data_IF_789205899606
#
_entry.id   IF_789205899606
#
_cell.length_a   1.000
_cell.length_b   1.000
_cell.length_c   1.000
_cell.angle_alpha   90.00
_cell.angle_beta   90.00
_cell.angle_gamma   90.00
#
_symmetry.space_group_name_H-M   'P 1'
#
loop_
_entity.id
_entity.type
_entity.pdbx_description
1 polymer ?
#
# COMPACT_ATOMS: atom_id res chain seq x y z
N UNK A 1 -10.93 -30.41 -8.62
CA UNK A 1 -9.74 -29.69 -9.23
C UNK A 1 -9.60 -28.22 -9.45
N UNK A 2 -10.77 -27.62 -9.60
CA UNK A 2 -10.72 -25.76 -10.04
C UNK A 2 -10.71 -25.33 -8.52
N UNK A 3 -11.39 -26.08 -7.83
CA UNK A 3 -11.54 -25.34 -6.38
C UNK A 3 -10.01 -25.56 -5.61
N UNK A 4 -9.67 -26.87 -5.90
CA UNK A 4 -8.43 -26.43 -5.03
C UNK A 4 -7.38 -26.35 -5.68
N UNK A 5 -7.12 -26.14 -6.93
CA UNK A 5 -5.89 -24.79 -7.88
C UNK A 5 -6.94 -23.56 -7.26
N UNK A 6 -7.59 -23.10 -7.31
CA UNK A 6 -7.87 -21.62 -6.65
C UNK A 6 -7.16 -21.57 -4.93
N UNK A 7 -7.75 -22.50 -4.39
CA UNK A 7 -7.59 -22.36 -3.17
C UNK A 7 -5.96 -22.44 -2.70
N UNK A 8 -4.92 -23.49 -3.51
CA UNK A 8 -3.66 -23.58 -3.55
C UNK A 8 -3.16 -22.06 -4.43
N UNK A 9 -3.70 -21.89 -5.26
CA UNK A 9 -3.17 -20.59 -5.84
C UNK A 9 -2.98 -19.21 -4.60
N UNK A 10 -4.77 -19.08 -4.01
CA UNK A 10 -4.36 -18.17 -2.78
C UNK A 10 -3.29 -18.32 -1.83
N UNK A 11 -3.19 -19.63 -1.42
CA UNK A 11 -2.20 -20.19 -0.28
C UNK A 11 -1.38 -19.86 -0.54
N UNK A 12 -0.16 -19.93 -1.44
CA UNK A 12 0.83 -19.31 -2.35
C UNK A 12 1.05 -17.92 -2.76
N UNK A 13 -0.41 -17.45 -2.85
CA UNK A 13 0.06 -16.45 -2.95
C UNK A 13 0.20 -15.64 -1.41
N UNK A 14 -0.78 -16.22 -0.45
CA UNK A 14 -0.24 -15.52 1.11
C UNK A 14 0.90 -15.82 1.77
N UNK A 15 1.58 -17.44 1.51
CA UNK A 15 2.62 -17.55 2.05
C UNK A 15 3.68 -16.89 1.07
N UNK A 16 3.60 -16.39 -0.19
CA UNK A 16 4.50 -15.74 -1.39
C UNK A 16 4.53 -14.40 -0.38
N UNK A 17 3.80 -13.34 0.02
CA UNK A 17 3.44 -12.51 1.06
C UNK A 17 4.27 -12.77 2.14
N UNK A 18 4.59 -13.62 2.53
CA UNK A 18 4.84 -13.83 4.08
C UNK A 18 6.46 -14.04 3.86
N UNK A 19 6.89 -14.21 3.01
CA UNK A 19 8.01 -15.07 2.31
C UNK A 19 9.17 -14.18 1.55
N UNK A 20 10.46 -13.54 1.81
CA UNK A 20 10.65 -12.98 1.04
C UNK A 20 11.43 -14.21 -0.06
N UNK A 21 10.37 -13.42 -1.57
CA UNK A 21 11.13 -14.54 -2.71
C UNK A 21 11.56 -13.79 -3.54
N UNK A 22 12.90 -14.17 -4.17
CA UNK A 22 13.62 -13.53 -5.74
C UNK A 22 13.04 -13.30 -6.75
N UNK A 23 13.47 -12.44 -7.44
CA UNK A 23 13.06 -11.45 -8.48
C UNK A 23 12.18 -12.06 -9.66
N UNK A 24 11.71 -13.26 -9.64
CA UNK A 24 11.29 -14.09 -10.60
C UNK A 24 10.15 -14.19 -9.97
N UNK A 25 9.64 -14.08 -8.66
CA UNK A 25 8.13 -14.03 -7.83
C UNK A 25 7.24 -13.57 -8.96
N UNK A 26 7.49 -12.09 -9.50
CA UNK A 26 5.80 -11.36 -9.52
C UNK A 26 5.36 -11.81 -10.74
N UNK A 27 5.91 -12.44 -11.71
CA UNK A 27 5.31 -13.18 -12.96
C UNK A 27 4.76 -14.10 -12.29
N UNK A 28 5.02 -15.02 -11.30
CA UNK A 28 4.83 -16.22 -10.80
C UNK A 28 3.53 -16.03 -10.05
N UNK A 29 3.25 -14.73 -9.18
CA UNK A 29 2.35 -14.37 -8.33
C UNK A 29 0.79 -14.38 -9.58
N UNK A 30 1.66 -13.25 -10.40
CA UNK A 30 0.73 -13.03 -11.31
C UNK A 30 -0.26 -14.42 -12.29
N UNK A 31 0.76 -15.25 -12.68
CA UNK A 31 0.05 -16.60 -12.74
C UNK A 31 -0.26 -17.59 -11.89
N UNK A 32 -0.41 -17.29 -10.49
CA UNK A 32 -0.98 -17.38 -9.66
C UNK A 32 -2.71 -16.74 -9.55
N UNK A 33 -2.50 -15.68 -9.60
CA UNK A 33 -3.74 -14.86 -9.54
C UNK A 33 -4.59 -15.43 -10.50
N UNK A 34 -3.99 -15.43 -11.85
CA UNK A 34 -4.99 -15.92 -12.84
C UNK A 34 -5.33 -17.15 -12.76
N UNK A 35 -4.97 -17.91 -12.10
CA UNK A 35 -5.48 -19.23 -11.96
C UNK A 35 -6.29 -19.46 -10.89
N UNK A 36 -5.77 -18.55 -9.18
CA UNK A 36 -7.22 -18.43 -8.66
C UNK A 36 -8.19 -17.72 -9.05
N UNK A 37 -8.33 -16.76 -9.96
CA UNK A 37 -9.87 -16.13 -10.33
C UNK A 37 -10.08 -17.25 -11.52
N UNK A 38 -9.73 -18.03 -11.95
CA UNK A 38 -10.02 -18.92 -12.90
C UNK A 38 -11.04 -20.15 -11.72
N UNK A 39 -10.07 -20.54 -11.13
CA UNK A 39 -10.49 -21.12 -10.07
C UNK A 39 -12.10 -21.28 -9.89
N UNK A 40 -11.86 -19.57 -9.34
CA UNK A 40 -13.50 -19.37 -8.71
C UNK A 40 -14.23 -19.26 -9.32
N UNK A 41 -13.95 -18.42 -10.46
CA UNK A 41 -14.86 -18.49 -11.86
C UNK A 41 -15.40 -20.24 -12.10
N UNK A 42 -14.98 -20.85 -11.86
CA UNK A 42 -15.32 -22.29 -12.49
C UNK A 42 -15.84 -22.66 -11.46
N UNK A 43 -15.69 -22.68 -9.99
CA UNK A 43 -16.30 -22.94 -9.28
C UNK A 43 -18.18 -22.23 -8.63
N UNK A 44 -17.88 -20.87 -8.84
CA UNK A 44 -18.75 -20.16 -8.82
C UNK A 44 -19.94 -20.49 -10.07
N UNK A 45 -19.52 -20.62 -11.25
CA UNK A 45 -20.19 -21.30 -12.34
C UNK A 45 -20.92 -22.61 -12.09
N UNK A 46 -20.29 -23.51 -11.33
CA UNK A 46 -20.80 -25.00 -11.32
C UNK A 46 -21.56 -25.48 -10.45
N UNK A 47 -21.53 -24.24 -9.32
CA UNK A 47 -22.13 -24.18 -7.84
C UNK A 47 -23.75 -23.21 -8.63
N UNK A 48 -23.15 -22.71 -9.58
CA UNK A 48 -24.60 -21.33 -9.52
C UNK A 48 -25.72 -22.58 -11.11
N UNK A 49 -24.74 -23.10 -11.59
CA UNK A 49 -25.87 -24.18 -12.79
C UNK A 49 -26.66 -25.42 -11.99
N UNK A 50 -25.29 -25.78 -11.18
CA UNK A 50 -26.03 -27.20 -10.43
C UNK A 50 -27.35 -26.55 -9.39
N UNK A 51 -26.88 -25.45 -8.58
CA UNK A 51 -28.36 -25.23 -7.75
C UNK A 51 -29.76 -24.50 -8.84
N UNK A 52 -29.16 -24.30 -9.99
CA UNK A 52 -30.33 -23.99 -11.00
C UNK A 52 -31.06 -25.15 -11.47
N UNK A 53 -29.76 -25.88 -11.91
CA UNK A 53 -31.16 -27.65 -12.00
C UNK A 53 -31.53 -28.55 -11.58
N UNK A 54 -31.09 -28.45 -9.82
CA UNK A 54 -32.38 -29.22 -8.60
C UNK A 54 -33.59 -27.62 -7.83
N UNK A 55 -33.84 -26.96 -8.92
CA UNK A 55 -34.39 -25.90 -8.24
C UNK A 55 -35.90 -26.20 -8.86
N UNK A 56 -37.20 -26.52 -8.06
CA UNK A 56 -38.57 -26.83 -9.22
C UNK A 56 -38.46 -25.28 -9.24
N UNK A 57 -37.93 -24.32 -8.88
CA UNK A 57 -38.80 -22.90 -9.25
C UNK A 57 -38.34 -22.39 -11.59
N UNK A 58 -37.51 -23.20 -11.46
CA UNK A 58 -37.15 -23.55 -12.75
C UNK A 58 -38.70 -23.52 -14.01
N UNK A 59 -39.19 -24.06 -13.51
CA UNK A 59 -40.46 -24.71 -14.09
C UNK A 59 -41.89 -23.86 -13.90
N UNK A 60 -41.49 -23.27 -12.97
CA UNK A 60 -42.87 -21.59 -12.94
C UNK A 60 -42.28 -20.41 -14.17
N UNK A 61 -43.68 -20.10 -15.16
CA UNK A 61 -43.46 -18.93 -15.90
C UNK A 61 -42.20 -18.99 -16.55
N UNK A 62 -41.89 -17.86 -17.20
CA UNK A 62 -41.19 -17.59 -18.44
C UNK A 62 -39.88 -18.00 -17.65
N UNK A 63 -39.56 -18.54 -16.56
CA UNK A 63 -38.01 -18.69 -15.90
C UNK A 63 -37.56 -19.68 -16.48
N UNK A 64 -37.61 -20.66 -17.14
CA UNK A 64 -37.54 -21.92 -18.60
C UNK A 64 -36.74 -21.57 -19.29
N UNK A 65 -36.91 -20.54 -19.99
CA UNK A 65 -36.54 -20.00 -20.98
C UNK A 65 -34.99 -18.83 -20.71
N UNK A 66 -34.94 -18.15 -19.40
CA UNK A 66 -33.79 -17.45 -19.07
C UNK A 66 -32.69 -18.33 -18.93
N UNK A 67 -33.42 -19.05 -18.11
CA UNK A 67 -32.54 -20.63 -17.42
C UNK A 67 -31.50 -20.81 -18.61
N UNK A 68 -32.60 -21.62 -19.68
CA UNK A 68 -31.79 -22.65 -20.95
C UNK A 68 -30.85 -21.66 -21.59
N UNK A 69 -31.09 -20.32 -21.81
CA UNK A 69 -30.30 -19.33 -22.38
C UNK A 69 -29.26 -18.84 -21.59
N UNK A 70 -29.45 -18.77 -20.65
CA UNK A 70 -28.24 -18.09 -19.63
C UNK A 70 -27.28 -18.77 -19.71
N UNK A 71 -27.58 -20.39 -19.49
CA UNK A 71 -26.69 -21.42 -19.34
C UNK A 71 -26.08 -21.61 -20.58
N UNK A 72 -26.95 -21.61 -21.57
CA UNK A 72 -25.50 -21.66 -22.77
C UNK A 72 -24.91 -20.87 -23.26
N UNK A 73 -25.34 -19.30 -23.18
CA UNK A 73 -24.79 -18.30 -22.91
C UNK A 73 -22.78 -18.57 -21.96
N UNK A 74 -23.88 -19.06 -20.54
CA UNK A 74 -22.23 -19.19 -20.00
C UNK A 74 -21.35 -20.38 -20.34
N UNK A 75 -21.76 -21.06 -20.83
CA UNK A 75 -20.49 -22.45 -21.64
C UNK A 75 -20.06 -21.41 -22.68
N UNK A 76 -20.43 -20.91 -23.38
CA UNK A 76 -20.07 -20.32 -24.96
C UNK A 76 -19.21 -19.07 -24.31
N UNK A 77 -19.24 -18.44 -23.76
CA UNK A 77 -18.58 -17.21 -23.06
C UNK A 77 -17.74 -17.59 -21.93
N UNK A 78 -17.47 -18.69 -21.46
CA UNK A 78 -16.79 -19.46 -20.09
C UNK A 78 -15.26 -18.39 -20.23
N UNK A 79 -14.83 -18.68 -21.21
CA UNK A 79 -13.31 -18.12 -21.71
C UNK A 79 -13.03 -16.43 -21.68
N UNK A 80 -14.13 -15.98 -22.37
CA UNK A 80 -14.24 -14.24 -22.41
C UNK A 80 -14.43 -14.06 -20.91
N UNK A 81 -15.38 -14.56 -20.06
CA UNK A 81 -15.93 -14.31 -19.06
C UNK A 81 -14.67 -14.45 -17.66
N UNK A 82 -13.69 -15.55 -18.27
CA UNK A 82 -12.48 -15.21 -17.17
C UNK A 82 -11.64 -14.19 -17.21
N UNK A 83 -11.65 -13.74 -18.83
CA UNK A 83 -10.42 -12.87 -19.36
C UNK A 83 -11.12 -11.63 -18.70
N UNK A 84 -12.48 -11.47 -18.82
CA UNK A 84 -12.93 -10.25 -18.36
C UNK A 84 -12.86 -10.05 -16.78
N UNK A 85 -12.91 -11.34 -15.81
CA UNK A 85 -12.61 -11.33 -14.65
C UNK A 85 -11.10 -11.30 -14.64
N UNK A 86 -10.01 -11.58 -14.89
CA UNK A 86 -8.86 -11.21 -14.62
C UNK A 86 -8.87 -9.69 -15.00
N UNK A 87 -8.97 -9.05 -16.20
CA UNK A 87 -8.81 -7.79 -16.26
C UNK A 87 -9.38 -6.87 -15.27
N UNK A 88 -10.75 -7.28 -14.63
CA UNK A 88 -11.34 -6.41 -13.29
C UNK A 88 -10.42 -6.58 -12.26
N UNK A 89 -10.08 -8.10 -12.15
CA UNK A 89 -9.06 -7.93 -10.84
C UNK A 89 -7.49 -7.09 -10.57
N UNK A 90 -7.21 -7.09 -12.21
CA UNK A 90 -5.92 -6.24 -12.62
C UNK A 90 -6.25 -4.48 -12.38
N UNK A 91 -7.61 -4.37 -12.85
CA UNK A 91 -7.85 -2.65 -12.42
C UNK A 91 -8.42 -2.48 -11.17
N UNK A 92 -8.46 -3.30 -10.03
CA UNK A 92 -8.96 -3.43 -8.77
C UNK A 92 -8.18 -3.34 -8.00
N UNK A 93 -6.80 -3.95 -8.69
CA UNK A 93 -5.77 -4.34 -7.89
C UNK A 93 -4.97 -2.96 -7.83
N UNK A 94 -4.47 -2.23 -9.58
CA UNK A 94 -3.98 -1.42 -9.94
C UNK A 94 -4.39 0.16 -9.38
N UNK A 95 -5.91 0.25 -8.69
CA UNK A 95 -6.61 1.38 -7.95
C UNK A 95 -5.96 1.10 -6.57
N UNK A 96 -6.24 0.05 -6.11
CA UNK A 96 -5.96 0.17 -4.13
C UNK A 96 -4.32 0.18 -4.53
N UNK A 97 -3.50 -0.36 -5.33
CA UNK A 97 -2.12 0.08 -4.97
C UNK A 97 -1.98 1.72 -5.34
N UNK A 98 -2.64 2.27 -6.26
CA UNK A 98 -2.31 3.58 -6.12
C UNK A 98 -2.69 4.43 -5.11
N UNK A 99 -3.96 4.12 -4.51
CA UNK A 99 -3.98 4.71 -3.14
C UNK A 99 -3.80 4.65 -1.91
N UNK A 100 -3.16 3.46 -1.93
CA UNK A 100 -2.43 2.91 -0.67
C UNK A 100 -1.22 3.57 -1.03
N UNK A 101 -0.50 4.31 -2.35
CA UNK A 101 1.05 4.87 -2.57
C UNK A 101 0.63 6.07 -2.25
N UNK A 102 -0.56 6.87 -2.60
CA UNK A 102 -0.71 8.07 -1.92
C UNK A 102 -0.77 8.45 -0.14
N UNK A 103 -1.27 7.21 0.26
CA UNK A 103 -1.05 7.21 1.45
C UNK A 103 -0.11 7.60 2.26
N UNK A 104 0.98 6.69 1.48
CA UNK A 104 2.38 5.99 2.35
C UNK A 104 2.68 7.45 1.70
N UNK A 105 3.02 8.77 0.95
CA UNK A 105 3.92 9.16 0.52
C UNK A 105 3.39 10.46 1.73
N UNK A 106 1.45 10.44 2.08
CA UNK A 106 1.81 12.07 2.82
C UNK A 106 2.34 10.81 4.37
N UNK A 107 1.88 9.98 4.57
CA UNK A 107 2.71 9.30 6.26
C UNK A 107 4.18 9.86 6.19
N UNK A 108 4.28 9.47 4.70
CA UNK A 108 6.22 9.68 4.73
C UNK A 108 6.31 11.57 5.11
N UNK A 109 5.82 11.94 4.84
CA UNK A 109 5.91 13.81 4.81
C UNK A 109 6.01 14.05 6.53
N UNK A 110 4.32 13.19 6.88
CA UNK A 110 3.93 13.52 8.35
C UNK A 110 5.35 13.44 9.14
N UNK A 111 5.63 12.11 9.00
CA UNK A 111 6.94 11.53 9.56
C UNK A 111 8.19 12.60 9.87
N UNK A 112 8.18 13.53 8.94
CA UNK A 112 9.43 14.29 9.20
C UNK A 112 8.88 15.26 10.28
N UNK A 113 9.59 15.07 11.28
CA UNK A 113 8.89 15.80 12.42
C UNK A 113 9.54 17.67 12.67
N UNK A 114 10.63 17.84 11.74
CA UNK A 114 10.99 19.31 11.40
C UNK A 114 11.20 19.91 9.81
N UNK A 115 11.17 21.20 10.45
CA UNK A 115 10.74 21.86 8.65
C UNK A 115 12.07 21.58 7.70
N UNK A 116 12.97 21.82 9.20
CA UNK A 116 14.61 22.04 8.10
C UNK A 116 15.25 21.04 9.05
N UNK A 117 16.21 20.16 8.29
CA UNK A 117 17.75 19.46 9.65
C UNK A 117 18.99 19.58 8.40
N UNK A 118 19.54 20.14 9.05
CA UNK A 118 21.18 20.32 8.05
C UNK A 118 22.36 19.35 8.55
N UNK A 119 22.96 18.53 8.09
CA UNK A 119 23.93 17.34 8.76
C UNK A 119 24.76 18.05 8.08
N UNK A 120 26.07 17.66 8.89
CA UNK A 120 27.21 17.57 8.55
C UNK A 120 28.36 16.61 8.72
N UNK A 121 29.30 15.59 8.37
CA UNK A 121 30.32 14.87 8.47
C UNK A 121 31.38 15.81 9.13
N UNK A 122 31.72 16.93 9.34
CA UNK A 122 32.77 17.48 9.05
C UNK A 122 32.73 18.18 10.64
N UNK A 123 33.86 18.17 10.89
CA UNK A 123 33.99 18.42 12.76
C UNK A 123 33.51 19.88 12.56
N UNK A 124 32.87 20.57 13.75
CA UNK A 124 33.16 21.84 14.04
C UNK A 124 32.46 23.15 12.63
N UNK A 125 31.15 21.89 12.08
CA UNK A 125 30.77 22.14 10.91
C UNK A 125 29.65 24.43 12.14
N UNK A 126 29.98 24.85 11.08
CA UNK A 126 29.62 26.86 11.36
C UNK A 126 28.16 26.73 10.47
N UNK A 127 27.26 26.44 11.32
CA UNK A 127 25.70 26.94 10.76
C UNK A 127 25.04 28.17 11.04
N UNK A 128 25.65 29.33 11.10
CA UNK A 128 25.22 30.65 11.20
C UNK A 128 24.93 31.54 10.28
N UNK A 129 25.49 30.98 8.82
CA UNK A 129 25.00 31.15 7.65
C UNK A 129 23.72 31.00 7.23
N UNK A 130 23.44 29.66 7.67
CA UNK A 130 21.77 28.97 7.63
C UNK A 130 20.95 29.82 8.19
N UNK A 131 21.38 30.15 9.70
CA UNK A 131 20.33 30.45 10.96
C UNK A 131 20.27 32.43 10.14
N UNK A 132 21.23 32.65 10.01
CA UNK A 132 20.99 34.05 9.18
C UNK A 132 20.23 34.51 7.61
N UNK A 133 20.46 33.32 7.06
CA UNK A 133 19.63 33.38 5.89
C UNK A 133 17.72 33.36 6.09
N UNK A 134 17.46 31.98 6.89
CA UNK A 134 16.52 31.92 7.52
C UNK A 134 16.24 33.23 8.41
N UNK A 135 16.27 33.89 9.42
CA UNK A 135 16.32 35.37 9.89
C UNK A 135 16.17 36.07 9.06
N UNK A 136 16.44 36.70 7.81
CA UNK A 136 16.63 37.65 7.11
C UNK A 136 15.45 37.53 6.43
N UNK A 137 15.24 35.99 6.20
CA UNK A 137 13.54 36.05 5.17
C UNK A 137 12.66 35.90 6.43
N UNK A 138 12.56 36.16 7.54
CA UNK A 138 11.56 35.68 8.04
C UNK A 138 11.10 34.31 8.52
N UNK A 139 12.15 33.01 8.05
CA UNK A 139 11.57 31.80 8.38
C UNK A 139 11.49 30.95 9.56
N UNK A 140 12.81 32.02 10.64
CA UNK A 140 12.99 30.94 11.29
C UNK A 140 11.93 31.26 13.02
N UNK A 141 11.67 30.14 13.46
CA UNK A 141 10.62 30.24 14.76
C UNK A 141 11.73 29.57 15.71
N UNK A 142 12.30 28.28 15.68
CA UNK A 142 13.30 28.26 16.49
C UNK A 142 14.14 26.87 15.84
N UNK A 143 15.55 26.76 16.50
CA UNK A 143 16.53 26.13 16.14
C UNK A 143 16.99 25.46 17.26
N UNK A 144 17.77 24.29 17.20
CA UNK A 144 19.05 23.77 17.94
C UNK A 144 19.88 23.10 17.40
N UNK A 145 20.94 22.48 18.08
CA UNK A 145 22.26 22.14 17.58
C UNK A 145 22.52 21.00 17.90
N UNK A 146 22.81 20.12 17.80
CA UNK A 146 23.41 19.18 18.46
C UNK A 146 24.40 17.78 17.54
N UNK A 147 25.22 17.03 18.20
CA UNK A 147 25.95 15.86 17.78
C UNK A 147 25.38 14.68 17.83
N UNK A 148 25.44 13.82 16.69
CA UNK A 148 25.56 12.62 16.60
C UNK A 148 26.74 11.83 17.02
N UNK A 149 26.73 10.38 17.57
CA UNK A 149 27.92 9.91 17.85
C UNK A 149 28.04 8.87 17.16
N UNK A 150 29.11 7.87 17.12
CA UNK A 150 29.21 6.65 16.49
C UNK A 150 30.08 5.69 17.63
N UNK A 151 30.41 4.61 18.19
CA UNK A 151 31.20 3.66 18.72
C UNK A 151 32.25 3.05 17.58
N UNK A 152 32.80 2.60 18.02
CA UNK A 152 33.90 1.61 17.35
C UNK A 152 33.53 0.33 17.11
N UNK A 153 32.89 -0.18 18.16
CA UNK A 153 32.28 -1.58 17.73
C UNK A 153 30.53 -1.69 17.17
N UNK A 154 30.68 -1.92 16.28
CA UNK A 154 29.03 -2.15 15.27
C UNK A 154 28.18 -2.97 15.92
N UNK A 155 28.71 -3.98 16.62
CA UNK A 155 27.81 -4.72 16.81
C UNK A 155 26.61 -5.08 16.89
N UNK A 156 25.74 -4.11 17.83
CA UNK A 156 24.11 -3.50 18.13
C UNK A 156 23.67 -3.60 16.38
N UNK A 157 24.34 -2.68 15.48
CA UNK A 157 24.10 -2.35 13.86
C UNK A 157 23.50 -4.00 13.20
N UNK A 158 24.99 -4.61 13.07
CA UNK A 158 24.91 -5.68 12.68
C UNK A 158 24.25 -7.06 12.66
N UNK A 159 23.90 -7.22 14.04
CA UNK A 159 23.62 -8.02 14.37
C UNK A 159 21.60 -8.34 14.33
N UNK A 160 21.50 -6.78 15.22
CA UNK A 160 19.86 -6.52 14.68
C UNK A 160 19.27 -6.56 13.41
N UNK A 161 19.94 -5.75 12.34
CA UNK A 161 19.71 -5.80 11.07
C UNK A 161 19.83 -6.53 10.15
N UNK A 162 21.03 -7.73 10.82
CA UNK A 162 20.62 -9.06 10.07
C UNK A 162 19.55 -9.64 10.12
N UNK A 163 18.92 -9.43 11.60
CA UNK A 163 17.90 -10.03 11.81
C UNK A 163 16.56 -9.84 11.49
N UNK A 164 16.64 -8.40 11.05
CA UNK A 164 15.69 -7.67 10.37
C UNK A 164 15.76 -7.69 9.14
N UNK A 165 16.83 -7.31 7.98
CA UNK A 165 17.05 -7.72 6.88
C UNK A 165 16.48 -9.06 6.00
N UNK A 166 17.06 -9.63 6.85
CA UNK A 166 16.70 -11.53 6.74
C UNK A 166 14.99 -11.76 6.35
N UNK A 167 14.62 -11.02 6.62
CA UNK A 167 12.81 -10.93 6.46
C UNK A 167 12.48 -9.81 5.45
N UNK A 168 13.02 -9.04 5.18
CA UNK A 168 11.95 -7.86 4.45
C UNK A 168 12.92 -7.39 2.62
N UNK A 169 13.86 -8.27 2.48
CA UNK A 169 15.03 -8.39 0.84
C UNK A 169 14.95 -6.80 0.95
N UNK A 170 14.89 -5.25 1.62
CA UNK A 170 15.26 -4.00 1.42
C UNK A 170 16.58 -3.94 1.80
N UNK A 171 17.79 -3.10 1.17
CA UNK A 171 18.75 -2.62 1.31
C UNK A 171 18.69 -1.33 2.18
N UNK A 172 18.82 -1.58 3.28
CA UNK A 172 18.30 -0.51 4.04
C UNK A 172 19.64 0.47 4.17
N UNK A 173 20.08 1.11 3.57
CA UNK A 173 20.86 2.41 3.96
C UNK A 173 22.66 2.33 3.49
N UNK A 174 23.32 2.88 2.82
CA UNK A 174 24.99 2.64 3.00
C UNK A 174 25.66 2.87 4.56
N UNK A 175 24.79 3.38 5.60
CA UNK A 175 25.39 3.56 6.53
C UNK A 175 25.50 2.34 7.72
N UNK A 176 26.67 2.12 7.92
CA UNK A 176 26.58 0.41 8.85
C UNK A 176 27.00 0.70 10.47
N UNK A 177 26.69 1.67 11.14
CA UNK A 177 27.33 2.06 12.20
C UNK A 177 26.24 2.14 13.28
N UNK A 178 26.20 1.64 14.64
CA UNK A 178 25.37 2.72 15.55
C UNK A 178 25.62 3.94 15.56
N UNK A 179 23.86 4.21 15.68
CA UNK A 179 24.13 6.18 15.50
C UNK A 179 23.69 6.08 17.15
N UNK A 180 24.22 7.12 18.22
CA UNK A 180 23.98 7.80 19.54
C UNK A 180 23.90 8.69 19.48
N UNK A 181 23.14 9.25 20.60
CA UNK A 181 22.46 10.56 20.98
C UNK A 181 22.75 10.90 22.68
N UNK A 182 23.27 11.92 23.02
CA UNK A 182 23.10 12.16 23.97
C UNK A 182 21.50 12.71 25.01
N UNK A 183 21.54 12.44 26.26
CA UNK A 183 19.85 12.55 27.04
C UNK A 183 19.35 13.97 26.82
N UNK A 184 20.62 15.11 27.00
CA UNK A 184 19.98 16.17 26.96
C UNK A 184 19.67 16.84 25.73
N UNK A 185 20.47 16.48 24.61
CA UNK A 185 20.45 16.59 23.15
C UNK A 185 18.59 16.25 22.92
N UNK A 186 18.44 15.11 23.01
CA UNK A 186 17.23 13.98 23.22
C UNK A 186 16.08 14.78 23.52
N UNK A 187 16.21 15.20 24.47
CA UNK A 187 15.09 15.96 25.93
C UNK A 187 15.01 17.12 25.04
N UNK A 188 15.76 18.27 24.66
CA UNK A 188 15.25 19.32 24.01
C UNK A 188 14.81 19.09 22.66
N UNK A 189 15.41 18.31 21.75
CA UNK A 189 14.49 17.86 20.37
C UNK A 189 13.12 17.49 21.11
N UNK A 190 12.82 16.42 21.75
CA UNK A 190 11.19 16.19 22.63
C UNK A 190 10.57 17.59 22.62
N UNK A 191 11.64 18.30 23.41
CA UNK A 191 10.63 19.65 24.28
C UNK A 191 10.18 20.77 22.82
N UNK A 192 11.28 20.50 21.61
CA UNK A 192 10.56 21.34 20.53
C UNK A 192 9.34 20.61 19.60
N UNK A 193 9.50 19.26 19.88
CA UNK A 193 8.32 18.56 19.48
C UNK A 193 7.12 18.64 19.91
N UNK A 194 7.40 19.16 21.70
CA UNK A 194 6.12 19.07 22.46
C UNK A 194 6.00 17.80 22.55
N UNK A 195 7.18 16.78 22.99
CA UNK A 195 6.65 15.48 23.76
C UNK A 195 7.58 15.64 25.09
N UNK A 196 6.57 14.67 26.22
CA UNK A 196 7.51 14.57 27.59
C UNK A 196 9.21 14.62 27.31
N UNK A 197 9.59 14.55 28.31
CA UNK A 197 11.26 14.53 28.21
C UNK A 197 11.23 13.01 29.00
N UNK A 198 12.46 12.54 28.66
CA UNK A 198 12.38 11.13 29.44
C UNK A 198 13.77 11.19 30.71
N UNK A 199 13.62 10.85 31.40
CA UNK A 199 14.41 10.35 32.69
C UNK A 199 15.34 9.31 32.59
N UNK A 200 16.97 9.54 32.48
CA UNK A 200 17.40 7.82 32.29
C UNK A 200 18.56 8.14 33.13
N UNK A 201 19.00 6.81 33.81
CA UNK A 201 19.64 6.63 35.00
C UNK A 201 21.01 6.70 34.35
N UNK A 202 22.01 6.72 35.13
CA UNK A 202 23.45 6.87 34.61
C UNK A 202 24.01 5.92 33.91
N UNK A 203 23.61 4.79 33.94
CA UNK A 203 24.11 3.16 33.64
C UNK A 203 23.00 3.01 32.51
N UNK A 204 22.25 3.80 32.06
CA UNK A 204 20.97 3.17 31.26
C UNK A 204 20.98 3.65 29.89
N UNK A 205 20.36 2.65 29.31
CA UNK A 205 20.21 3.28 27.44
C UNK A 205 19.00 3.02 27.45
N UNK A 206 18.34 3.88 26.16
CA UNK A 206 17.37 3.81 25.43
C UNK A 206 17.36 3.67 24.15
N UNK A 207 16.55 2.61 23.72
CA UNK A 207 16.22 2.87 22.36
C UNK A 207 15.35 3.74 21.32
N UNK A 208 15.44 4.43 20.50
CA UNK A 208 14.74 5.23 19.40
C UNK A 208 14.56 4.53 18.44
N UNK A 209 13.30 4.31 18.20
CA UNK A 209 13.33 3.72 16.59
C UNK A 209 12.08 3.62 15.94
N UNK A 210 12.08 3.38 14.82
CA UNK A 210 10.76 2.97 13.77
C UNK A 210 9.49 1.99 14.50
N UNK A 211 8.75 2.23 13.80
CA UNK A 211 7.61 1.28 14.58
C UNK A 211 7.85 -0.44 14.30
N UNK A 212 8.02 -0.73 12.85
CA UNK A 212 8.80 -1.56 12.21
C UNK A 212 9.68 -2.59 12.56
N UNK A 213 10.66 -1.60 13.77
CA UNK A 213 12.06 -1.99 14.46
C UNK A 213 11.98 -2.58 16.12
N UNK A 214 10.44 -2.41 16.44
CA UNK A 214 10.45 -2.29 18.06
C UNK A 214 10.13 -3.85 17.81
N UNK A 215 9.58 -4.70 17.54
CA UNK A 215 9.67 -5.90 17.69
C UNK A 215 11.01 -6.61 17.33
N UNK A 216 12.06 -6.30 16.35
CA UNK A 216 13.49 -7.06 16.70
C UNK A 216 14.20 -6.57 17.49
N UNK A 217 14.17 -5.14 17.80
CA UNK A 217 14.82 -4.76 19.39
C UNK A 217 14.17 -5.41 20.64
N UNK A 218 13.29 -5.76 20.66
CA UNK A 218 12.40 -6.46 22.08
C UNK A 218 13.33 -7.60 22.01
N UNK A 219 13.00 -8.31 21.41
CA UNK A 219 13.76 -9.64 21.09
C UNK A 219 15.24 -9.72 21.09
N UNK A 220 15.97 -8.69 20.41
CA UNK A 220 16.88 -8.73 21.16
C UNK A 220 18.02 -8.43 22.27
N UNK A 221 17.02 -7.47 22.71
CA UNK A 221 17.42 -6.69 24.27
C UNK A 221 17.03 -7.75 25.58
N UNK A 222 15.86 -8.45 25.13
CA UNK A 222 15.77 -9.78 25.91
C UNK A 222 16.90 -10.69 25.97
N UNK A 223 17.87 -11.29 24.90
CA UNK A 223 18.80 -11.61 25.08
C UNK A 223 20.17 -11.31 25.42
N UNK A 224 20.37 -9.66 25.41
CA UNK A 224 21.02 -9.06 25.32
C UNK A 224 20.87 -7.37 26.09
N UNK A 225 20.68 -7.45 27.31
CA UNK A 225 20.17 -6.64 28.78
C UNK A 225 21.10 -5.83 28.58
N UNK A 226 22.38 -5.57 28.51
CA UNK A 226 23.57 -5.17 28.44
C UNK A 226 24.50 -4.88 27.30
N UNK A 227 24.86 -3.84 27.30
CA UNK A 227 25.18 -2.78 26.36
C UNK A 227 26.64 -2.28 27.19
N UNK A 228 27.92 -2.64 25.88
CA UNK A 228 29.35 -1.78 26.47
C UNK A 228 29.27 -0.25 25.52
N UNK A 229 29.49 0.66 25.89
CA UNK A 229 29.84 1.74 25.73
C UNK A 229 30.77 2.60 25.53
N UNK A 230 31.82 2.16 25.35
CA UNK A 230 33.96 2.92 25.84
C UNK A 230 33.60 1.50 27.14
N UNK A 231 34.06 2.09 28.03
CA UNK A 231 34.27 1.02 28.76
C UNK A 231 33.09 1.33 30.25
N UNK A 232 31.94 1.67 29.94
CA UNK A 232 30.65 1.53 30.88
C UNK A 232 29.48 0.87 29.47
N UNK A 233 29.35 -0.25 31.31
CA UNK A 233 28.41 -1.12 30.85
C UNK A 233 26.57 -0.16 31.31
N UNK A 234 25.81 0.17 30.45
CA UNK A 234 24.56 0.14 30.13
C UNK A 234 23.74 -0.88 30.40
N UNK A 235 22.65 -0.42 30.73
CA UNK A 235 20.80 -1.64 31.07
C UNK A 235 20.39 -0.82 29.93
N UNK A 236 19.55 -1.78 29.29
CA UNK A 236 18.34 -1.26 28.47
C UNK A 236 17.45 -0.70 29.48
N UNK A 237 16.89 0.36 29.48
CA UNK A 237 15.32 1.07 29.64
C UNK A 237 14.58 1.06 29.18
N UNK A 238 14.19 0.81 27.65
CA UNK A 238 13.05 1.08 27.23
C UNK A 238 13.11 1.31 25.81
N UNK A 239 12.10 1.07 25.24
CA UNK A 239 11.73 1.60 23.37
C UNK A 239 11.13 2.47 23.48
N UNK A 240 11.21 3.75 22.39
CA UNK A 240 10.73 4.84 22.10
C UNK A 240 10.66 4.82 20.75
N UNK A 241 9.38 5.15 19.89
CA UNK A 241 8.81 5.16 18.27
C UNK A 241 8.02 6.38 17.88
N UNK A 242 8.37 7.53 18.52
CA UNK A 242 7.33 8.27 18.15
C UNK A 242 8.36 9.09 16.99
N UNK A 243 7.86 9.92 16.14
CA UNK A 243 8.70 10.74 15.05
C UNK A 243 9.57 11.74 15.29
N UNK A 244 10.80 10.95 14.80
CA UNK A 244 11.70 11.83 15.29
C UNK A 244 13.06 12.07 14.31
N UNK A 245 12.88 11.66 12.88
CA UNK A 245 13.60 11.47 11.88
C UNK A 245 14.57 10.50 11.18
N UNK A 246 14.25 9.02 12.50
CA UNK A 246 14.85 8.15 12.40
C UNK A 246 14.56 7.37 10.99
N UNK A 247 13.62 7.63 10.60
CA UNK A 247 13.23 7.10 8.92
C UNK A 247 13.59 7.60 8.17
N UNK A 248 14.45 8.53 7.72
CA UNK A 248 14.96 9.27 6.75
C UNK A 248 16.59 8.70 6.48
N UNK A 249 17.01 8.55 5.59
CA UNK A 249 18.51 7.68 5.78
C UNK A 249 19.62 9.26 5.65
N UNK A 250 19.22 10.25 5.99
CA UNK A 250 20.10 11.10 6.37
C UNK A 250 19.74 12.02 7.38
N UNK A 251 18.59 11.20 8.42
CA UNK A 251 18.21 11.42 9.51
C UNK A 251 19.13 11.33 10.86
N UNK A 252 18.27 11.22 11.90
CA UNK A 252 18.98 10.71 13.52
C UNK A 252 18.83 8.91 13.25
N UNK A 253 20.11 8.68 12.54
CA UNK A 253 20.46 7.15 12.47
C UNK A 253 19.72 6.16 11.25
N UNK A 254 19.48 5.10 11.29
CA UNK A 254 19.25 3.86 10.28
C UNK A 254 17.88 3.21 10.66
N UNK A 255 17.31 3.90 11.28
CA UNK A 255 15.89 3.89 11.44
C UNK A 255 15.68 3.52 13.01
N UNK A 256 16.92 3.41 13.63
CA UNK A 256 16.98 3.81 15.20
C UNK A 256 18.54 4.57 15.49
N UNK A 257 17.94 5.29 16.43
CA UNK A 257 19.06 5.49 17.65
C UNK A 257 19.12 5.22 18.89
N UNK A 258 20.30 4.96 19.45
CA UNK A 258 20.34 5.14 20.54
C UNK A 258 20.48 6.09 21.53
N UNK A 259 19.88 6.47 22.46
CA UNK A 259 20.29 7.69 23.48
C UNK A 259 21.04 6.64 24.79
N UNK A 260 21.98 7.70 25.26
CA UNK A 260 22.81 7.29 26.37
C UNK A 260 22.95 8.62 26.86
N UNK A 261 23.57 8.45 28.45
CA UNK A 261 23.53 9.74 29.10
C UNK A 261 24.84 10.13 28.70
N UNK A 262 24.85 11.97 29.49
CA UNK A 262 25.74 12.57 28.74
C UNK A 262 27.12 12.78 29.21
N UNK A 263 27.33 11.93 30.35
CA UNK A 263 28.55 11.35 30.63
C UNK A 263 29.40 10.27 29.79
N UNK A 264 28.05 9.34 29.29
CA UNK A 264 28.80 8.03 28.47
C UNK A 264 28.74 8.48 26.85
N UNK A 265 28.37 9.98 26.76
CA UNK A 265 28.63 10.37 24.98
C UNK A 265 30.00 11.00 24.55
N UNK A 266 30.50 11.43 26.05
CA UNK A 266 31.73 11.74 26.51
C UNK A 266 33.07 11.01 25.33
N UNK A 267 32.76 9.47 25.48
CA UNK A 267 34.29 8.62 24.85
C UNK A 267 33.57 7.97 23.77
N UNK A 268 32.46 8.47 23.10
CA UNK A 268 32.13 8.37 21.90
C UNK A 268 32.69 9.34 20.71
N UNK A 269 32.88 8.77 19.73
CA UNK A 269 33.21 9.58 18.42
C UNK A 269 31.86 10.19 18.10
N UNK A 270 32.44 11.58 17.48
CA UNK A 270 31.81 12.64 16.87
C UNK A 270 31.32 11.97 15.74
N UNK A 271 30.08 11.76 15.08
CA UNK A 271 29.88 11.08 13.61
C UNK A 271 28.92 12.70 12.55
N UNK A 272 28.40 13.52 13.23
CA UNK A 272 27.38 14.15 12.58
C UNK A 272 27.46 15.64 13.56
N UNK A 273 27.46 16.79 13.19
CA UNK A 273 26.81 17.95 13.87
C UNK A 273 25.09 17.98 12.67
N UNK A 274 24.46 17.97 13.47
CA UNK A 274 23.28 18.38 12.99
C UNK A 274 22.65 19.89 13.87
N UNK A 275 21.79 20.54 12.58
CA UNK A 275 20.78 21.62 12.99
C UNK A 275 19.18 21.01 12.75
N UNK A 276 18.80 21.24 13.59
CA UNK A 276 17.33 20.92 13.38
C UNK A 276 16.44 22.51 13.00
N UNK A 277 15.82 22.65 12.72
CA UNK A 277 14.58 24.16 12.34
C UNK A 277 13.55 24.28 12.53
N UNK A 278 12.77 24.75 13.01
CA UNK A 278 10.98 24.96 13.06
C UNK A 278 11.03 26.04 12.37
N UNK A 279 10.15 26.21 11.50
CA UNK A 279 9.89 27.76 10.08
C UNK A 279 8.70 28.16 10.95
N UNK A 280 8.24 29.52 10.65
CA UNK A 280 7.27 30.13 10.99
C UNK A 280 6.23 30.07 9.92
N UNK A 281 6.63 29.78 8.45
CA UNK A 281 5.98 29.31 7.16
C UNK A 281 6.72 28.43 6.65
N UNK A 282 5.76 27.38 5.64
CA UNK A 282 6.71 26.77 4.65
C UNK A 282 7.65 26.97 3.95
N UNK A 283 8.23 26.33 3.94
CA UNK A 283 9.69 26.64 2.44
C UNK A 283 9.15 26.56 1.01
N UNK A 284 9.48 27.91 0.53
CA UNK A 284 9.76 27.78 -1.03
C UNK A 284 10.28 26.69 -1.37
N UNK A 285 10.27 25.97 -2.66
CA UNK A 285 11.56 25.41 -3.20
C UNK A 285 12.66 26.50 -3.42
N UNK A 286 12.37 27.25 -3.60
CA UNK A 286 14.06 28.53 -3.83
C UNK A 286 14.41 28.44 -2.83
N UNK A 287 13.54 28.69 -1.93
CA UNK A 287 14.64 28.47 -0.48
C UNK A 287 15.39 27.33 -0.02
N UNK A 288 14.70 26.41 -0.56
CA UNK A 288 15.98 24.64 -0.05
C UNK A 288 16.86 24.85 -1.50
N UNK A 289 16.84 25.82 -2.46
CA UNK A 289 17.76 25.57 -3.80
C UNK A 289 18.82 26.55 -2.95
N UNK A 290 18.19 27.79 -2.68
CA UNK A 290 19.75 28.96 -1.85
C UNK A 290 19.73 28.33 -0.55
N UNK A 291 19.43 27.24 -0.10
CA UNK A 291 20.01 27.01 1.19
C UNK A 291 21.29 25.77 0.70
N UNK A 292 20.72 25.28 -0.42
CA UNK A 292 21.63 24.21 -0.88
C UNK A 292 23.60 24.47 -1.41
N UNK A 293 22.71 26.19 -1.87
CA UNK A 293 23.97 26.48 -2.63
C UNK A 293 24.78 27.29 -1.49
N UNK A 294 24.29 27.14 -0.03
CA UNK A 294 25.38 27.97 1.07
C UNK A 294 26.43 26.56 1.26
N UNK A 295 26.32 25.84 1.13
CA UNK A 295 27.78 24.50 1.12
C UNK A 295 27.16 23.56 0.81
N UNK A 296 27.84 22.66 -0.25
CA UNK A 296 27.75 21.81 -0.78
C UNK A 296 27.75 20.32 0.09
N UNK A 297 28.72 20.96 1.62
CA UNK A 297 29.31 19.68 2.39
C UNK A 297 28.00 19.33 3.25
N UNK A 298 27.19 19.88 3.70
CA UNK A 298 26.02 19.87 4.17
C UNK A 298 24.88 19.44 3.29
N UNK A 299 24.41 18.18 4.22
CA UNK A 299 22.73 17.30 3.11
C UNK A 299 21.94 18.39 4.35
N UNK A 300 21.42 18.93 2.94
CA UNK A 300 19.49 19.61 3.56
C UNK A 300 18.75 18.27 3.20
N UNK A 301 17.97 18.23 4.62
CA UNK A 301 16.65 17.39 4.89
C UNK A 301 14.90 18.67 4.82
N UNK A 302 14.78 18.75 4.17
CA UNK A 302 13.35 19.89 4.11
C UNK A 302 12.00 18.67 3.76
N UNK A 303 11.44 19.05 5.11
CA UNK A 303 9.62 18.69 4.96
C UNK A 303 9.02 18.82 3.56
N UNK A 304 9.09 19.62 3.06
CA UNK A 304 8.84 20.69 1.50
C UNK A 304 9.47 19.66 0.53
N UNK A 305 11.04 19.91 0.93
CA UNK A 305 11.86 18.73 -0.02
C UNK A 305 11.59 16.95 0.00
N UNK A 306 11.22 16.25 0.57
CA UNK A 306 10.88 15.16 0.92
C UNK A 306 8.91 15.42 0.47
N UNK A 307 8.09 16.47 0.84
CA UNK A 307 6.94 16.41 -0.17
C UNK A 307 7.01 16.15 -1.78
N UNK A 308 7.99 16.75 -1.63
CA UNK A 308 8.17 17.48 -3.36
C UNK A 308 8.79 16.35 -4.19
N UNK A 309 9.71 15.14 -3.45
CA UNK A 309 10.07 14.30 -4.16
C UNK A 309 9.17 13.12 -3.84
N UNK A 310 8.36 12.67 -2.86
CA UNK A 310 7.45 11.75 -2.72
C UNK A 310 6.00 12.00 -3.60
N UNK A 311 5.58 13.65 -3.93
CA UNK A 311 4.79 13.95 -5.00
C UNK A 311 5.20 13.32 -6.45
N UNK A 312 6.96 13.47 -6.69
CA UNK A 312 7.10 13.47 -7.85
C UNK A 312 7.34 11.63 -8.12
N UNK A 313 7.51 10.80 -6.95
CA UNK A 313 7.20 9.29 -7.01
C UNK A 313 6.09 9.06 -7.00
N UNK A 314 5.08 9.72 -6.36
CA UNK A 314 3.68 9.46 -6.43
C UNK A 314 3.38 9.47 -8.00
N UNK A 315 3.42 10.39 -8.76
CA UNK A 315 3.33 11.02 -10.06
C UNK A 315 3.39 9.64 -11.25
N UNK A 316 4.75 9.42 -10.93
CA UNK A 316 5.31 8.30 -11.69
C UNK A 316 4.79 6.96 -11.47
N UNK A 317 4.27 6.77 -10.40
CA UNK A 317 4.22 5.47 -9.67
C UNK A 317 2.25 5.48 -9.83
N UNK A 318 1.67 6.13 -9.53
CA UNK A 318 0.08 6.52 -9.34
C UNK A 318 -0.23 6.27 -10.71
N UNK A 319 0.00 7.49 -11.53
CA UNK A 319 -0.49 7.88 -12.69
C UNK A 319 -0.32 6.35 -13.77
N UNK A 320 0.56 5.82 -13.99
CA UNK A 320 0.21 4.32 -14.75
C UNK A 320 -0.53 3.52 -14.48
N UNK A 321 -0.54 3.37 -12.90
CA UNK A 321 -1.15 2.59 -12.15
C UNK A 321 -3.04 2.80 -12.36
N UNK A 322 -3.28 4.23 -12.14
CA UNK A 322 -4.81 4.30 -12.51
C UNK A 322 -4.76 4.33 -14.06
N UNK A 323 -4.05 4.43 -14.95
CA UNK A 323 -4.02 4.39 -16.34
C UNK A 323 -4.54 2.88 -16.79
N UNK A 324 -3.35 1.84 -16.34
CA UNK A 324 -3.36 0.69 -16.26
C UNK A 324 -5.09 0.22 -15.78
N UNK A 325 -5.43 0.72 -14.68
CA UNK A 325 -6.88 0.15 -14.66
C UNK A 325 -8.08 0.52 -14.92
N UNK A 326 -7.63 2.02 -15.73
CA UNK A 326 -8.67 2.76 -16.21
C UNK A 326 -9.28 1.56 -17.88
N UNK A 327 -8.06 1.52 -18.61
CA UNK A 327 -7.50 0.44 -20.07
C UNK A 327 -8.06 -0.61 -19.75
N UNK A 328 -7.67 -1.47 -18.41
CA UNK A 328 -7.90 -2.81 -18.28
C UNK A 328 -9.46 -2.89 -18.06
N UNK A 329 -9.81 -2.20 -17.28
CA UNK A 329 -11.17 -2.07 -17.01
C UNK A 329 -12.47 -1.60 -18.74
N UNK A 330 -11.86 -0.71 -19.32
CA UNK A 330 -12.18 -0.46 -20.60
C UNK A 330 -12.51 -1.44 -21.47
N UNK A 331 -11.09 -2.17 -21.78
CA UNK A 331 -11.07 -3.81 -22.58
C UNK A 331 -12.10 -4.81 -21.70
N UNK A 332 -11.90 -5.29 -20.22
CA UNK A 332 -12.83 -6.06 -20.06
C UNK A 332 -14.98 -5.55 -20.38
N UNK A 333 -15.00 -4.17 -19.83
CA UNK A 333 -16.19 -3.79 -20.50
C UNK A 333 -16.68 -4.06 -22.18
N UNK A 334 -15.27 -4.00 -22.81
CA UNK A 334 -15.56 -3.61 -24.40
C UNK A 334 -16.11 -5.50 -24.87
N UNK A 335 -14.79 -5.68 -24.35
CA UNK A 335 -15.26 -7.53 -24.45
C UNK A 335 -16.47 -8.03 -24.59
N UNK A 336 -16.94 -8.05 -23.18
CA UNK A 336 -18.83 -7.97 -23.04
C UNK A 336 -19.54 -7.58 -23.84
N UNK A 337 -19.85 -6.37 -24.02
CA UNK A 337 -20.24 -5.53 -24.70
C UNK A 337 -20.78 -6.42 -26.73
N UNK A 338 -19.33 -6.31 -26.81
CA UNK A 338 -19.17 -6.69 -28.27
C UNK A 338 -19.99 -8.31 -28.50
N UNK A 339 -19.22 -8.88 -27.48
CA UNK A 339 -19.86 -10.54 -27.84
C UNK A 339 -21.06 -10.60 -27.28
N UNK A 340 -21.89 -9.52 -26.27
CA UNK A 340 -23.18 -9.33 -26.25
C UNK A 340 -24.13 -9.23 -27.52
N UNK A 341 -23.50 -7.77 -27.52
CA UNK A 341 -23.86 -7.50 -28.71
C UNK A 341 -24.05 -8.62 -30.16
N UNK A 342 -23.20 -9.27 -30.74
CA UNK A 342 -22.86 -10.11 -31.06
C UNK A 342 -23.59 -11.24 -31.61
N UNK A 343 -24.80 -11.56 -30.25
CA UNK A 343 -25.71 -12.48 -30.08
C UNK A 343 -26.83 -12.03 -30.19
N UNK A 344 -27.24 -10.61 -30.21
CA UNK A 344 -28.24 -9.95 -30.16
C UNK A 344 -28.99 -10.40 -31.64
N UNK A 345 -28.73 -10.95 -32.75
CA UNK A 345 -29.23 -10.99 -34.48
C UNK A 345 -30.04 -12.87 -34.00
N UNK A 346 -29.00 -13.08 -33.61
CA UNK A 346 -29.65 -14.97 -33.16
C UNK A 346 -30.43 -15.14 -32.06
N UNK A 347 -30.79 -13.95 -30.83
CA UNK A 347 -31.44 -14.31 -30.41
C UNK A 347 -32.89 -13.47 -30.51
N UNK A 348 -32.73 -12.50 -31.41
CA UNK A 348 -33.84 -11.77 -31.88
C UNK A 348 -34.97 -13.10 -32.68
N UNK A 349 -34.82 -13.81 -33.67
CA UNK A 349 -35.08 -14.68 -33.68
C UNK A 349 -36.39 -15.68 -32.71
N UNK A 350 -35.41 -16.08 -31.05
CA UNK A 350 -35.80 -16.33 -29.73
C UNK A 350 -36.79 -16.08 -29.56
N UNK A 351 -36.93 -14.39 -29.65
CA UNK A 351 -37.78 -13.60 -28.58
C UNK A 351 -39.05 -12.94 -29.33
N UNK A 352 -38.84 -13.12 -31.20
CA UNK A 352 -39.82 -13.28 -32.30
C UNK A 352 -40.82 -14.37 -31.98
N UNK A 353 -40.23 -15.85 -31.12
CA UNK A 353 -40.64 -16.85 -30.96
C UNK A 353 -41.90 -16.75 -29.92
N UNK A 354 -41.21 -15.90 -28.82
CA UNK A 354 -42.25 -15.09 -27.57
C UNK A 354 -43.25 -14.53 -28.02
N UNK A 355 -43.04 -13.96 -28.92
CA UNK A 355 -44.58 -12.52 -29.79
C UNK A 355 -45.21 -13.66 -30.25
N UNK A 356 -44.82 -14.50 -30.69
CA UNK A 356 -46.05 -15.61 -31.38
C UNK A 356 -46.73 -16.43 -30.33
N UNK A 357 -46.48 -16.69 -28.99
CA UNK A 357 -46.72 -17.45 -27.75
C UNK A 357 -47.38 -16.27 -27.11
N UNK A 358 -47.60 -14.89 -27.61
CA UNK A 358 -48.33 -13.87 -26.38
C UNK A 358 -47.51 -13.62 -25.13
N UNK A 359 -46.47 -13.11 -25.12
CA UNK A 359 -45.76 -12.69 -24.13
C UNK A 359 -45.59 -11.80 -24.96
N UNK A 360 -46.65 -10.73 -23.44
CA UNK A 360 -46.55 -9.08 -23.51
C UNK A 360 -44.84 -8.31 -23.20
N UNK A 361 -44.76 -7.53 -24.14
CA UNK A 361 -43.55 -6.78 -24.48
C UNK A 361 -42.84 -6.24 -22.88
N UNK A 362 -43.68 -5.91 -21.70
CA UNK A 362 -43.27 -5.37 -20.84
C UNK A 362 -42.09 -6.71 -20.03
N UNK A 363 -42.71 -8.12 -20.15
CA UNK A 363 -42.26 -9.08 -19.70
C UNK A 363 -41.01 -9.38 -20.38
N UNK A 364 -41.02 -8.97 -21.79
CA UNK A 364 -39.34 -9.60 -22.44
C UNK A 364 -38.88 -8.59 -22.25
N UNK A 365 -38.83 -7.44 -22.07
CA UNK A 365 -38.05 -6.27 -21.33
C UNK A 365 -37.11 -6.61 -19.89
N UNK A 366 -38.44 -7.17 -19.10
CA UNK A 366 -37.77 -7.55 -17.36
C UNK A 366 -36.48 -8.94 -18.08
N UNK A 367 -36.90 -9.75 -18.94
CA UNK A 367 -36.51 -11.02 -19.38
C UNK A 367 -34.83 -10.44 -19.65
N UNK A 368 -34.98 -9.51 -20.61
CA UNK A 368 -33.80 -8.85 -21.34
C UNK A 368 -32.94 -8.25 -20.35
N UNK A 369 -33.36 -7.32 -19.36
CA UNK A 369 -32.92 -6.30 -18.22
C UNK A 369 -31.55 -7.56 -17.86
N UNK A 370 -32.72 -8.72 -16.64
CA UNK A 370 -32.23 -9.80 -15.94
C UNK A 370 -31.23 -10.31 -16.69
N UNK A 371 -31.12 -10.90 -17.89
CA UNK A 371 -30.42 -11.55 -18.13
C UNK A 371 -28.53 -11.21 -18.38
N UNK A 372 -28.98 -9.72 -19.04
CA UNK A 372 -27.85 -9.39 -19.47
C UNK A 372 -27.18 -8.46 -18.12
N UNK A 373 -27.77 -8.13 -17.25
CA UNK A 373 -27.61 -7.83 -15.75
C UNK A 373 -26.59 -9.13 -15.15
N UNK A 374 -26.96 -10.63 -15.36
CA UNK A 374 -26.43 -11.28 -15.32
C UNK A 374 -25.31 -11.83 -15.81
N UNK A 375 -25.15 -11.65 -17.30
CA UNK A 375 -23.91 -11.91 -18.14
C UNK A 375 -23.09 -10.88 -17.65
N UNK A 376 -23.34 -9.53 -17.69
CA UNK A 376 -22.31 -8.51 -17.20
C UNK A 376 -21.51 -8.68 -15.55
N UNK A 377 -22.76 -8.91 -14.71
CA UNK A 377 -22.05 -9.05 -12.87
C UNK A 377 -21.27 -10.24 -12.71
N UNK A 378 -21.46 -11.31 -13.16
CA UNK A 378 -20.80 -12.90 -12.90
C UNK A 378 -19.51 -12.13 -13.02
N UNK A 379 -18.68 -11.84 -14.27
CA UNK A 379 -17.16 -11.69 -14.10
C UNK A 379 -16.62 -10.43 -12.49
N UNK A 380 -17.30 -10.21 -12.26
CA UNK A 380 -17.54 -9.20 -11.49
C UNK A 380 -16.88 -9.64 -9.81
N UNK A 381 -18.11 -10.17 -9.23
CA UNK A 381 -18.05 -11.36 -8.40
C UNK A 381 -16.71 -12.03 -7.84
N UNK A 382 -16.10 -13.12 -8.75
CA UNK A 382 -14.97 -13.26 -8.38
C UNK A 382 -13.89 -12.66 -8.27
N UNK A 383 -13.57 -11.27 -9.38
CA UNK A 383 -12.28 -10.18 -9.63
C UNK A 383 -12.39 -9.89 -7.80
N UNK A 384 -13.83 -9.29 -7.65
CA UNK A 384 -13.90 -8.88 -6.21
C UNK A 384 -13.75 -9.76 -4.89
N UNK A 385 -13.80 -10.90 -4.89
CA UNK A 385 -13.29 -11.91 -3.92
C UNK A 385 -12.02 -12.12 -4.08
N UNK A 386 -11.29 -12.39 -5.07
CA UNK A 386 -10.13 -12.35 -5.20
C UNK A 386 -9.46 -10.63 -4.63
N UNK A 387 -9.93 -9.45 -5.01
CA UNK A 387 -8.95 -8.54 -4.59
C UNK A 387 -9.24 -8.17 -2.92
N UNK A 388 -10.47 -8.77 -2.49
CA UNK A 388 -10.96 -8.53 -0.89
C UNK A 388 -10.35 -9.53 -0.14
N UNK A 389 -9.10 -10.37 -0.48
CA UNK A 389 -8.62 -11.11 -0.04
C UNK A 389 -7.34 -10.79 0.08
N UNK A 390 -6.89 -10.89 -1.11
CA UNK A 390 -5.60 -10.58 -1.47
C UNK A 390 -4.75 -9.26 -1.15
N UNK A 391 -5.40 -8.28 -1.46
CA UNK A 391 -4.66 -6.71 -1.36
C UNK A 391 -4.73 -6.43 0.46
N UNK A 392 -5.98 -6.99 1.37
CA UNK A 392 -5.74 -6.38 3.09
C UNK A 392 -4.55 -7.17 2.93
N UNK A 393 -4.31 -8.28 3.03
CA UNK A 393 -3.32 -9.36 3.30
C UNK A 393 -2.07 -9.18 2.82
N UNK A 394 -1.93 -8.34 1.45
CA UNK A 394 -0.58 -7.61 1.27
C UNK A 394 -0.21 -6.51 2.21
N UNK A 395 -1.38 -5.81 2.28
CA UNK A 395 -0.80 -4.37 2.91
C UNK A 395 -0.84 -4.77 4.53
N UNK A 396 -1.21 -6.44 4.62
CA UNK A 396 -1.23 -6.59 6.46
C UNK A 396 0.62 -6.83 7.15
N UNK A 397 0.76 -7.21 5.65
CA UNK A 397 2.41 -8.05 5.55
C UNK A 397 3.52 -7.34 5.36
N UNK A 398 3.15 -5.84 4.79
CA UNK A 398 4.09 -4.77 4.75
C UNK A 398 4.06 -4.49 6.30
N UNK A 399 3.39 -4.50 7.18
CA UNK A 399 3.26 -4.24 8.43
C UNK A 399 3.71 -5.07 9.52
N UNK A 400 5.19 -4.68 10.04
CA UNK A 400 5.22 -5.98 11.25
C UNK A 400 5.27 -5.26 12.11
N UNK A 401 4.21 -5.95 13.05
CA UNK A 401 4.06 -5.48 14.61
C UNK A 401 3.53 -6.68 15.61
N UNK A 402 4.55 -6.58 16.56
CA UNK A 402 5.15 -7.83 17.81
C UNK A 402 3.04 -8.15 18.07
N UNK A 403 2.89 -7.13 18.47
CA UNK A 403 0.98 -7.36 18.95
C UNK A 403 0.21 -7.76 18.04
N UNK A 404 0.39 -7.46 16.80
CA UNK A 404 -0.50 -8.42 15.82
C UNK A 404 -1.67 -6.66 15.35
N UNK A 405 -1.88 -5.67 16.19
CA UNK A 405 -2.32 -4.74 16.11
C UNK A 405 -2.10 -3.94 14.83
N UNK A 406 -1.27 -3.10 15.16
CA UNK A 406 -1.17 -2.64 13.22
C UNK A 406 -1.48 -3.18 12.44
N UNK A 407 -1.06 -5.09 12.08
CA UNK A 407 -1.14 -5.51 11.36
C UNK A 407 -2.72 -5.58 10.99
N UNK A 408 -3.47 -5.91 12.13
CA UNK A 408 -4.68 -6.07 11.91
C UNK A 408 -5.52 -4.38 11.80
N UNK A 409 -5.06 -3.33 11.88
CA UNK A 409 -5.77 -2.38 11.73
C UNK A 409 -5.37 -1.82 9.88
N UNK A 410 -4.35 -2.46 9.43
CA UNK A 410 -4.35 -2.34 8.49
C UNK A 410 -4.29 -3.26 7.33
N UNK A 411 -5.05 -4.68 7.66
CA UNK A 411 -6.08 -5.48 7.17
C UNK A 411 -7.30 -4.85 6.93
N UNK A 412 -7.80 -3.99 7.84
CA UNK A 412 -9.00 -3.71 8.10
C UNK A 412 -9.66 -2.48 7.05
N UNK A 413 -8.17 -1.57 7.22
CA UNK A 413 -8.18 -0.13 6.72
C UNK A 413 -8.20 -0.52 5.06
N UNK A 414 -7.07 -1.59 4.70
CA UNK A 414 -7.26 -2.03 3.10
C UNK A 414 -8.54 -3.31 2.53
N UNK A 415 -9.04 -3.46 3.42
CA UNK A 415 -10.56 -4.50 3.60
C UNK A 415 -12.00 -3.04 3.17
N UNK A 416 -11.70 -1.57 3.75
CA UNK A 416 -12.37 -0.54 3.42
C UNK A 416 -12.27 0.04 2.29
N UNK A 417 -10.81 0.08 1.92
CA UNK A 417 -10.46 0.48 0.68
C UNK A 417 -11.06 -0.07 -0.37
N UNK A 418 -10.68 -1.32 -0.13
CA UNK A 418 -10.89 -2.53 -1.32
C UNK A 418 -12.69 -2.61 -1.59
N UNK A 419 -13.30 -2.27 -0.93
CA UNK A 419 -15.48 -1.59 -0.62
C UNK A 419 -15.22 -0.60 -1.51
N UNK A 420 -14.64 0.72 -1.00
CA UNK A 420 -14.52 2.01 -2.07
C UNK A 420 -14.03 2.07 -3.12
N UNK A 421 -13.21 1.15 -3.52
CA UNK A 421 -12.68 0.95 -4.68
C UNK A 421 -13.63 -0.06 -5.93
N UNK A 422 -14.32 -0.88 -5.51
CA UNK A 422 -15.27 -1.93 -6.10
C UNK A 422 -16.32 -0.86 -5.90
N UNK A 423 -16.68 0.00 -5.16
CA UNK A 423 -18.00 1.06 -5.33
C UNK A 423 -17.73 1.76 -7.01
N UNK A 424 -16.44 2.40 -6.81
CA UNK A 424 -16.25 3.39 -7.92
C UNK A 424 -15.86 2.80 -8.99
N UNK A 425 -15.64 0.92 -9.37
CA UNK A 425 -15.45 0.65 -10.66
C UNK A 425 -17.17 0.26 -11.27
N UNK A 426 -17.85 0.10 -10.05
CA UNK A 426 -19.05 -0.64 -9.83
C UNK A 426 -19.92 0.61 -10.93
N UNK A 427 -19.85 1.82 -10.57
CA UNK A 427 -20.30 2.90 -11.35
C UNK A 427 -19.56 2.98 -12.49
N UNK A 428 -18.86 2.99 -13.09
CA UNK A 428 -18.21 3.19 -14.04
C UNK A 428 -18.73 1.59 -15.51
N UNK A 429 -18.74 0.57 -14.30
CA UNK A 429 -19.08 -0.55 -15.01
C UNK A 429 -21.17 -1.03 -15.11
N UNK A 430 -21.21 0.20 -14.78
CA UNK A 430 -23.10 0.29 -14.64
C UNK A 430 -23.32 1.21 -15.57
N UNK A 431 -22.35 2.11 -15.92
CA UNK A 431 -22.75 3.13 -17.69
C UNK A 431 -22.68 2.32 -18.84
N UNK A 432 -21.43 1.18 -18.59
CA UNK A 432 -21.38 0.31 -19.92
C UNK A 432 -22.37 -0.45 -20.28
N UNK A 433 -22.71 -1.48 -18.76
CA UNK A 433 -24.26 -2.02 -19.25
C UNK A 433 -25.65 -1.17 -19.23
N UNK A 434 -25.55 -0.22 -19.03
CA UNK A 434 -27.01 0.64 -19.67
C UNK A 434 -26.73 0.80 -20.96
N UNK A 435 -25.45 1.88 -21.54
CA UNK A 435 -25.49 1.77 -22.95
C UNK A 435 -25.38 0.02 -23.72
N UNK A 436 -25.41 -0.34 -23.35
CA UNK A 436 -24.94 -1.81 -23.72
C UNK A 436 -26.60 -2.33 -24.05
N UNK A 437 -27.17 -2.46 -22.81
CA UNK A 437 -28.66 -2.20 -22.53
C UNK A 437 -29.63 -1.61 -23.27
N UNK A 438 -29.17 -0.29 -23.64
CA UNK A 438 -30.04 0.42 -24.97
C UNK A 438 -29.65 -0.42 -26.15
N UNK A 439 -28.82 -0.16 -26.60
CA UNK A 439 -28.29 -1.16 -27.97
C UNK A 439 -29.02 -2.25 -27.92
N UNK A 440 -29.00 -3.23 -27.39
CA UNK A 440 -29.52 -4.58 -27.29
C UNK A 440 -31.02 -4.99 -27.37
N UNK A 441 -31.38 -3.92 -26.45
CA UNK A 441 -32.97 -3.95 -26.22
C UNK A 441 -33.03 -3.47 -27.87
N UNK A 442 -32.71 -1.84 -28.43
CA UNK A 442 -32.89 -1.91 -29.80
C UNK A 442 -33.13 -2.86 -31.01
N UNK A 443 -32.35 -3.70 -30.95
CA UNK A 443 -31.74 -4.40 -31.90
C UNK A 443 -32.79 -5.64 -31.95
N UNK A 444 -33.35 -6.34 -30.68
CA UNK A 444 -34.03 -7.37 -30.27
C UNK A 444 -35.81 -7.00 -30.03
N UNK A 445 -36.17 -6.00 -29.61
CA UNK A 445 -37.13 -5.12 -29.31
C UNK A 445 -37.80 -4.16 -30.20
N UNK A 446 -37.58 -4.25 -31.74
CA UNK A 446 -37.40 -2.74 -32.53
C UNK A 446 -38.80 -1.88 -31.84
N UNK A 447 -38.63 -0.78 -31.87
CA UNK A 447 -39.97 -0.23 -32.06
C UNK A 447 -41.49 -0.37 -33.00
N UNK A 448 -42.70 -0.81 -32.94
CA UNK A 448 -43.10 -1.08 -33.81
C UNK A 448 -43.69 0.43 -33.89
#
# INVERSE_FOLDING_TARGET
>A
IPLLLGIIGIAIITMSAFKNMPDGSMLFSLVLLSTATYGLFAVLLNHFTSRLKNNKWKYTNIRVFVYRQFTTKLRSMFFLMIGASILITVALLSINWGVYFTTMVEKRVDAVAFDIALFSNEENTDFSKYLSYLKENNLLDSSYEYTLYTNKDNSFYQETLRAVQGKFGFSISSETTDTFMCISDYNNLRDMLGLSSVVLDRNTYIIHCTVPNIAPFEKYTEEHTQLLIGDTICHFGGIYSEDFMQQESCGNGNGFLIIVPDKVSEVLYEQKNVLVVKTLSSLSLTHIEDLNHIDKNVLILSKTGVRNQSASMAVYTVLPLFYFAFVSAAIACTLLSVQILSWANKERKDYLTLDYIGVANHQKKTLLKKQLFLLYFVPVVPATLVNLFLFPVMTGSIVNDVNGVLQIASIISGIQQTVLTVCLLLVVYFFYYVATYMIYKRTIIPKK
#
